data_IF_482441298063
#
_entry.id   IF_482441298063
#
_cell.length_a   1.000
_cell.length_b   1.000
_cell.length_c   1.000
_cell.angle_alpha   90.00
_cell.angle_beta   90.00
_cell.angle_gamma   90.00
#
_symmetry.space_group_name_H-M   'P 1'
#
loop_
_entity.id
_entity.type
_entity.pdbx_description
1 polymer ?
#
# COMPACT_ATOMS: atom_id res chain seq x y z
N UNK A 1 46.26 -0.60 22.90
CA UNK A 1 44.91 -1.62 21.95
C UNK A 1 43.76 -0.75 22.97
N UNK A 2 43.27 0.50 22.68
CA UNK A 2 42.07 1.29 23.09
C UNK A 2 40.96 1.94 22.31
N UNK A 3 41.69 1.91 21.21
CA UNK A 3 40.88 2.86 19.96
C UNK A 3 39.99 2.21 19.82
N UNK A 4 40.10 0.54 19.32
CA UNK A 4 39.22 -0.30 18.61
C UNK A 4 38.12 -0.08 19.40
N UNK A 5 37.57 -0.42 20.69
CA UNK A 5 36.24 -0.44 22.26
C UNK A 5 35.94 0.86 21.76
N UNK A 6 36.85 2.11 22.19
CA UNK A 6 35.72 3.04 21.61
C UNK A 6 34.62 3.37 20.39
N UNK A 7 35.63 3.28 19.16
CA UNK A 7 34.58 3.10 17.65
C UNK A 7 33.91 1.98 18.03
N UNK A 8 33.92 0.70 18.49
CA UNK A 8 32.92 -0.33 18.69
C UNK A 8 31.82 0.29 19.28
N UNK A 9 31.96 0.90 20.88
CA UNK A 9 31.10 1.63 21.57
C UNK A 9 30.32 2.55 20.68
N UNK A 10 31.32 3.59 20.08
CA UNK A 10 30.59 4.51 19.35
C UNK A 10 29.26 4.09 18.55
N UNK A 11 30.25 3.04 17.59
CA UNK A 11 29.46 2.34 16.42
C UNK A 11 28.24 1.68 16.91
N UNK A 12 28.20 0.93 18.04
CA UNK A 12 26.82 0.10 19.07
C UNK A 12 26.09 1.27 19.43
N UNK A 13 26.66 2.28 19.79
CA UNK A 13 25.72 3.89 20.55
C UNK A 13 24.78 3.67 19.12
N UNK A 14 25.35 4.38 18.15
CA UNK A 14 24.85 4.76 16.78
C UNK A 14 23.94 4.07 16.11
N UNK A 15 24.16 2.86 16.39
CA UNK A 15 23.40 1.66 15.55
C UNK A 15 21.80 1.59 16.41
N UNK A 16 21.97 1.60 18.03
CA UNK A 16 20.93 2.11 19.01
C UNK A 16 20.66 3.28 18.80
N UNK A 17 20.98 4.13 18.97
CA UNK A 17 20.27 5.53 18.47
C UNK A 17 19.76 5.63 17.71
N UNK A 18 19.78 5.02 16.14
CA UNK A 18 19.11 4.66 14.82
C UNK A 18 18.11 3.47 15.16
N UNK A 19 18.23 2.64 16.00
CA UNK A 19 17.14 1.35 15.88
C UNK A 19 15.96 2.15 16.56
N UNK A 20 15.44 2.89 17.27
CA UNK A 20 14.76 3.91 18.15
C UNK A 20 13.84 4.57 17.44
N UNK A 21 14.04 5.00 16.28
CA UNK A 21 12.76 5.65 15.58
C UNK A 21 11.59 4.67 15.29
N UNK A 22 10.74 4.27 16.63
CA UNK A 22 9.44 3.73 16.63
C UNK A 22 8.88 4.41 15.67
N UNK A 23 8.49 3.67 14.71
CA UNK A 23 7.00 4.72 13.26
C UNK A 23 6.02 4.84 15.11
N UNK A 24 5.58 6.54 14.44
CA UNK A 24 4.47 6.61 15.33
C UNK A 24 2.93 6.04 15.05
N UNK A 25 3.37 5.34 13.71
CA UNK A 25 1.60 5.04 13.48
C UNK A 25 2.27 3.77 12.55
N UNK A 26 1.80 2.47 12.69
CA UNK A 26 1.97 1.27 11.97
C UNK A 26 1.18 1.66 10.60
N UNK A 27 -0.08 2.34 10.93
CA UNK A 27 -1.19 3.05 9.87
C UNK A 27 -1.70 3.96 10.40
N UNK A 28 -1.29 4.64 9.32
CA UNK A 28 -2.45 6.17 9.97
C UNK A 28 -3.68 6.53 10.10
N UNK A 29 -4.04 7.25 11.43
CA UNK A 29 -5.65 6.93 11.61
C UNK A 29 -6.57 7.05 10.39
N UNK A 30 -6.10 8.80 9.86
CA UNK A 30 -6.89 8.66 8.19
C UNK A 30 -6.71 7.68 6.98
N UNK A 31 -6.06 6.50 7.43
CA UNK A 31 -6.64 5.02 6.62
C UNK A 31 -6.96 4.12 7.12
N UNK A 32 -7.45 4.37 8.55
CA UNK A 32 -7.74 3.30 9.91
C UNK A 32 -8.99 2.88 8.69
N UNK A 33 -9.95 3.82 8.51
CA UNK A 33 -11.36 3.62 7.92
C UNK A 33 -11.61 3.44 6.69
N UNK A 34 -10.48 2.71 5.67
CA UNK A 34 -10.27 3.06 4.23
C UNK A 34 -11.40 2.46 3.84
N UNK A 35 -11.75 0.73 4.34
CA UNK A 35 -12.82 0.16 4.00
C UNK A 35 -14.38 0.27 4.19
N UNK A 36 -14.38 1.64 5.19
CA UNK A 36 -15.72 1.66 5.18
C UNK A 36 -15.66 2.79 4.39
N UNK A 37 -15.08 3.87 4.19
CA UNK A 37 -15.08 5.30 3.56
C UNK A 37 -14.10 5.45 2.45
N UNK A 38 -12.96 4.39 2.43
CA UNK A 38 -12.19 4.98 0.84
C UNK A 38 -13.30 4.64 -0.56
N UNK A 39 -12.64 5.59 -1.37
CA UNK A 39 -12.74 5.56 -2.23
C UNK A 39 -12.86 4.68 -3.23
N UNK A 40 -12.29 3.70 -2.99
CA UNK A 40 -12.01 2.07 -3.82
C UNK A 40 -13.12 1.33 -3.78
N UNK A 41 -13.65 1.18 -2.08
CA UNK A 41 -15.14 0.68 -1.81
C UNK A 41 -16.32 1.52 -1.85
N UNK A 42 -15.93 2.77 -1.71
CA UNK A 42 -17.47 3.44 -2.33
C UNK A 42 -17.88 3.44 -3.07
N UNK A 43 -16.65 3.79 -4.32
CA UNK A 43 -16.92 4.53 -6.15
C UNK A 43 -17.13 3.34 -7.00
N UNK A 44 -16.01 2.40 -6.67
CA UNK A 44 -15.42 1.66 -7.38
C UNK A 44 -16.72 0.12 -8.22
N UNK A 45 -17.04 -0.22 -7.14
CA UNK A 45 -18.44 -0.84 -7.64
C UNK A 45 -19.59 -0.48 -8.65
N UNK A 46 -19.56 1.04 -7.99
CA UNK A 46 -20.68 2.06 -8.69
C UNK A 46 -19.98 1.76 -10.19
N UNK A 47 -19.01 2.39 -10.48
CA UNK A 47 -18.51 2.62 -11.72
C UNK A 47 -18.45 1.02 -12.65
N UNK A 48 -18.34 -0.24 -12.36
CA UNK A 48 -18.74 -1.45 -12.55
C UNK A 48 -19.53 -1.25 -13.15
N UNK A 49 -20.87 -1.11 -12.60
CA UNK A 49 -22.24 -0.85 -12.94
C UNK A 49 -22.56 0.04 -14.33
N UNK A 50 -21.46 1.20 -14.40
CA UNK A 50 -21.85 2.39 -15.20
C UNK A 50 -20.32 1.94 -16.37
N UNK A 51 -20.35 1.23 -17.43
CA UNK A 51 -19.12 1.07 -18.52
C UNK A 51 -18.54 2.73 -18.79
N UNK A 52 -19.93 3.69 -19.26
CA UNK A 52 -18.99 4.84 -19.33
C UNK A 52 -18.34 5.69 -18.35
N UNK A 53 -18.83 5.65 -17.16
CA UNK A 53 -18.08 6.18 -16.28
C UNK A 53 -16.65 5.43 -15.48
N UNK A 54 -16.96 4.01 -15.74
CA UNK A 54 -16.01 3.10 -15.71
C UNK A 54 -14.43 3.85 -16.63
N UNK A 55 -14.78 4.08 -18.26
CA UNK A 55 -14.16 4.09 -18.98
C UNK A 55 -13.77 5.74 -18.66
N UNK A 56 -14.53 6.08 -18.42
CA UNK A 56 -14.23 7.91 -17.98
C UNK A 56 -13.25 7.83 -17.13
N UNK A 57 -13.16 7.32 -15.67
CA UNK A 57 -12.35 7.17 -14.81
C UNK A 57 -10.83 6.59 -15.09
N UNK A 58 -10.72 5.39 -15.60
CA UNK A 58 -9.72 4.64 -15.82
C UNK A 58 -9.01 4.92 -16.95
N UNK A 59 -9.88 5.24 -17.73
CA UNK A 59 -9.65 5.84 -19.17
C UNK A 59 -9.54 4.70 -20.16
N UNK A 60 -10.12 3.08 -19.50
CA UNK A 60 -10.48 1.80 -20.21
C UNK A 60 -11.30 0.94 -19.94
N UNK A 61 -11.66 0.34 -20.66
CA UNK A 61 -12.45 -0.80 -20.01
C UNK A 61 -12.55 -1.69 -19.01
N UNK A 62 -13.47 -2.09 -18.53
CA UNK A 62 -13.24 -3.40 -17.57
C UNK A 62 -12.32 -4.40 -17.75
N UNK A 63 -12.62 -4.73 -19.19
CA UNK A 63 -11.70 -5.88 -19.41
C UNK A 63 -10.09 -5.14 -19.55
N UNK A 64 -10.08 -4.19 -20.33
CA UNK A 64 -8.20 -4.17 -20.30
C UNK A 64 -8.02 -4.05 -18.41
N UNK A 65 -8.64 -3.47 -17.96
CA UNK A 65 -8.57 -3.05 -16.29
C UNK A 65 -8.00 -4.64 -16.09
N UNK A 66 -8.85 -5.50 -15.98
CA UNK A 66 -9.29 -6.94 -15.27
C UNK A 66 -7.83 -7.44 -16.24
N UNK A 67 -7.41 -7.32 -17.50
CA UNK A 67 -5.93 -8.40 -18.18
C UNK A 67 -4.64 -7.68 -17.35
N UNK A 68 -4.86 -6.21 -16.99
CA UNK A 68 -3.45 -5.35 -16.66
C UNK A 68 -3.30 -6.57 -14.86
N UNK A 69 -4.80 -6.85 -14.12
CA UNK A 69 -4.68 -6.88 -12.82
C UNK A 69 -3.89 -8.78 -12.95
N UNK A 70 -4.52 -9.35 -14.26
CA UNK A 70 -4.00 -10.75 -14.40
C UNK A 70 -2.34 -10.67 -14.76
N UNK A 71 -2.08 -10.06 -15.23
CA UNK A 71 -0.66 -9.85 -15.71
C UNK A 71 0.13 -9.27 -14.77
N UNK A 72 -0.02 -8.09 -13.69
CA UNK A 72 0.59 -7.72 -12.36
C UNK A 72 0.15 -8.25 -11.44
N UNK A 73 -0.67 -8.90 -11.14
CA UNK A 73 -1.07 -9.26 -10.23
C UNK A 73 -0.75 -10.50 -9.35
N UNK A 74 0.44 -11.00 -10.01
CA UNK A 74 1.11 -12.01 -9.40
C UNK A 74 2.26 -11.21 -8.56
N UNK A 75 3.11 -10.47 -9.15
CA UNK A 75 3.75 -9.58 -8.34
C UNK A 75 3.84 -8.14 -7.55
N UNK A 76 2.09 -8.04 -7.69
CA UNK A 76 1.71 -7.06 -6.86
C UNK A 76 0.79 -7.38 -5.41
N UNK A 77 0.66 -8.66 -5.35
CA UNK A 77 -0.43 -9.67 -4.58
C UNK A 77 0.39 -9.43 -3.09
N UNK A 78 0.30 -8.71 -1.90
CA UNK A 78 0.70 -8.88 -1.06
C UNK A 78 -0.30 -9.71 0.12
N UNK A 79 0.22 -10.45 1.04
CA UNK A 79 -0.60 -11.33 1.86
C UNK A 79 -1.10 -10.77 3.50
N UNK A 80 -2.76 -11.31 3.56
CA UNK A 80 -2.72 -10.81 4.41
C UNK A 80 -2.27 -11.46 5.83
N UNK A 81 -2.06 -10.08 7.00
CA UNK A 81 -1.04 -10.59 8.30
C UNK A 81 -2.48 -10.28 9.63
N UNK A 82 -2.02 -11.07 10.61
CA UNK A 82 -2.70 -10.85 11.77
C UNK A 82 -2.81 -9.80 12.08
N UNK A 83 -2.41 -8.63 11.83
CA UNK A 83 -2.31 -6.84 12.00
C UNK A 83 -2.90 -6.32 11.10
N UNK A 84 -3.16 -6.85 9.84
CA UNK A 84 -3.76 -5.94 8.78
C UNK A 84 -4.58 -6.82 7.67
N UNK A 85 -5.24 -6.27 7.19
CA UNK A 85 -5.89 -6.79 5.71
C UNK A 85 -4.67 -5.69 4.58
N UNK A 86 -4.39 -6.53 3.36
CA UNK A 86 -3.49 -6.56 2.87
C UNK A 86 -4.20 -4.94 1.85
N UNK A 87 -3.61 -4.13 0.75
CA UNK A 87 -4.70 -3.59 -0.62
C UNK A 87 -4.65 -4.99 -1.08
N UNK A 88 -6.00 -4.67 -2.06
CA UNK A 88 -6.06 -5.81 -3.60
C UNK A 88 -5.44 -5.05 -4.16
N UNK A 89 -5.13 -6.00 -5.34
CA UNK A 89 -4.31 -6.22 -6.86
C UNK A 89 -5.35 -4.85 -7.09
N UNK A 90 -6.76 -4.74 -6.81
CA UNK A 90 -7.14 -4.44 -7.43
C UNK A 90 -7.76 -2.83 -7.28
N UNK A 91 -8.01 -2.55 -6.06
CA UNK A 91 -7.97 -1.19 -4.96
C UNK A 91 -6.56 -0.76 -5.43
N UNK A 92 -5.69 -1.46 -5.62
CA UNK A 92 -4.18 -1.10 -5.74
C UNK A 92 -3.91 -0.47 -7.15
N UNK A 93 -4.25 -1.35 -8.14
CA UNK A 93 -4.66 -0.80 -9.32
C UNK A 93 -5.43 0.42 -9.68
N UNK A 94 -6.68 0.49 -9.04
CA UNK A 94 -7.19 1.59 -9.28
C UNK A 94 -6.74 2.87 -8.50
N UNK A 95 -6.02 2.91 -7.60
CA UNK A 95 -5.80 4.13 -6.94
C UNK A 95 -4.16 4.67 -8.17
N UNK A 96 -3.66 3.49 -8.34
CA UNK A 96 -2.52 3.68 -9.72
C UNK A 96 -3.16 4.63 -10.54
N UNK A 97 -4.23 4.27 -11.23
CA UNK A 97 -4.71 4.72 -12.15
C UNK A 97 -5.86 6.33 -12.28
N UNK A 98 -6.36 6.02 -10.90
CA UNK A 98 -7.25 7.32 -10.73
C UNK A 98 -6.45 8.59 -10.81
N UNK A 99 -5.64 8.74 -11.10
CA UNK A 99 -4.52 10.10 -10.82
C UNK A 99 -4.46 10.82 -12.00
#
# INVERSE_FOLDING_TARGET
>A
MSINNKVLVCALLYINFNRDKKRRYCVHPVLSDRLSSGIFHTLHSKLKEHPDKFFKYYRMSEETFNEIISFVGPFIKRQDTRWRCAISVEERLSVTLSQ
#
